data_IF_087807335737
#
_entry.id   IF_087807335737
#
_cell.length_a   1.000
_cell.length_b   1.000
_cell.length_c   1.000
_cell.angle_alpha   90.00
_cell.angle_beta   90.00
_cell.angle_gamma   90.00
#
_symmetry.space_group_name_H-M   'P 1'
#
loop_
_entity.id
_entity.type
_entity.pdbx_description
1 polymer ?
#
# COMPACT_ATOMS: atom_id res chain seq x y z
N UNK A 1 13.66 2.65 6.77
CA UNK A 1 12.93 1.93 5.77
C UNK A 1 12.64 0.46 6.04
N UNK A 2 13.03 -0.74 7.11
CA UNK A 2 12.82 -1.82 7.09
C UNK A 2 11.80 -1.56 8.34
N UNK A 3 11.13 -0.52 9.58
CA UNK A 3 9.82 -0.59 10.08
C UNK A 3 8.71 0.21 8.98
N UNK A 4 8.87 0.26 7.98
CA UNK A 4 7.92 0.65 6.63
C UNK A 4 7.47 -0.78 6.23
N UNK A 5 8.37 -1.69 5.76
CA UNK A 5 8.44 -3.02 5.19
C UNK A 5 7.78 -3.58 6.06
N UNK A 6 8.38 -3.64 7.54
CA UNK A 6 7.33 -4.53 8.74
C UNK A 6 6.03 -3.75 8.85
N UNK A 7 5.63 -2.91 8.75
CA UNK A 7 4.05 -2.21 9.25
C UNK A 7 3.04 -3.33 7.73
N UNK A 8 3.39 -2.79 6.77
CA UNK A 8 3.31 -3.37 5.18
C UNK A 8 3.41 -4.88 5.26
N UNK A 9 4.16 -5.85 5.95
CA UNK A 9 3.72 -6.78 5.83
C UNK A 9 2.77 -7.45 7.22
N UNK A 10 2.80 -7.13 8.27
CA UNK A 10 1.76 -6.70 9.40
C UNK A 10 0.34 -6.47 8.78
N UNK A 11 0.20 -5.47 8.53
CA UNK A 11 -1.02 -5.20 7.29
C UNK A 11 -1.32 -6.56 6.21
N UNK A 12 -0.51 -7.00 5.36
CA UNK A 12 -1.05 -7.99 4.59
C UNK A 12 -1.26 -8.86 5.51
N UNK A 13 -0.33 -9.65 6.60
CA UNK A 13 -0.89 -10.80 6.62
C UNK A 13 -2.37 -10.79 7.60
N UNK A 14 -2.73 -9.65 7.90
CA UNK A 14 -4.23 -9.15 8.71
C UNK A 14 -5.10 -9.17 7.58
N UNK A 15 -4.94 -8.51 6.02
CA UNK A 15 -5.65 -8.78 5.27
C UNK A 15 -5.89 -9.90 4.32
N UNK A 16 -4.47 -10.85 4.24
CA UNK A 16 -4.73 -12.09 3.77
C UNK A 16 -4.70 -12.11 2.39
N UNK A 17 -4.42 -11.14 1.63
CA UNK A 17 -4.27 -10.57 0.39
C UNK A 17 -3.27 -11.37 -0.16
N UNK A 18 -2.87 -11.50 -1.56
CA UNK A 18 -1.91 -12.49 -2.01
C UNK A 18 -0.89 -11.98 -3.02
N UNK A 19 -1.60 -10.69 -4.00
CA UNK A 19 -1.30 -9.85 -4.83
C UNK A 19 -1.15 -8.34 -3.97
N UNK A 20 -0.08 -7.64 -3.80
CA UNK A 20 0.35 -6.14 -3.68
C UNK A 20 1.03 -5.52 -4.70
N UNK A 21 0.32 -4.64 -4.91
CA UNK A 21 0.13 -3.50 -6.37
C UNK A 21 1.23 -2.78 -5.76
N UNK A 22 2.71 -1.96 -5.96
CA UNK A 22 3.15 -1.04 -5.51
C UNK A 22 3.12 0.20 -6.34
N UNK A 23 2.85 1.39 -6.12
CA UNK A 23 2.72 2.67 -6.94
C UNK A 23 3.66 2.78 -6.17
N UNK A 24 4.78 3.18 -7.11
CA UNK A 24 6.54 3.67 -7.07
C UNK A 24 6.97 3.94 -8.22
N UNK A 25 7.79 5.07 -8.09
CA UNK A 25 8.62 5.41 -9.12
C UNK A 25 10.30 5.09 -9.34
N UNK A 26 10.58 4.21 -8.56
CA UNK A 26 11.31 3.68 -7.88
C UNK A 26 11.89 1.83 -7.89
N UNK A 27 12.08 1.64 -9.10
CA UNK A 27 12.45 0.02 -9.25
C UNK A 27 13.01 -0.91 -8.32
N UNK A 28 14.07 0.03 -7.69
CA UNK A 28 14.65 -0.65 -6.52
C UNK A 28 14.48 -0.93 -5.10
N UNK A 29 13.64 -0.14 -4.61
CA UNK A 29 12.55 0.14 -3.65
C UNK A 29 11.50 -1.37 -3.75
N UNK A 30 10.92 -1.72 -4.61
CA UNK A 30 9.83 -2.31 -5.23
C UNK A 30 10.76 -3.72 -4.53
N UNK A 31 11.91 -3.50 -5.69
CA UNK A 31 12.48 -5.09 -5.57
C UNK A 31 13.09 -5.60 -4.07
N UNK A 32 13.17 -4.84 -3.48
CA UNK A 32 14.04 -4.40 -2.05
C UNK A 32 12.81 -4.74 -1.37
N UNK A 33 11.55 -4.63 -1.68
CA UNK A 33 10.05 -4.81 -0.81
C UNK A 33 9.86 -6.24 -0.97
N UNK A 34 9.89 -6.97 -2.27
CA UNK A 34 10.01 -7.67 -2.62
C UNK A 34 10.63 -9.07 -2.18
N UNK A 35 11.54 -8.65 -1.99
CA UNK A 35 12.82 -9.68 -1.61
C UNK A 35 12.36 -9.70 -0.10
N UNK A 36 12.34 -8.74 0.90
CA UNK A 36 11.36 -8.36 2.00
C UNK A 36 10.44 -9.80 2.39
N UNK A 37 9.55 -9.55 1.67
CA UNK A 37 8.07 -10.38 1.77
C UNK A 37 8.53 -11.50 1.69
N UNK A 38 9.29 -12.04 0.34
CA UNK A 38 9.73 -13.29 0.65
C UNK A 38 10.68 -13.64 1.79
N UNK A 39 11.60 -13.55 2.24
CA UNK A 39 12.06 -13.49 3.21
C UNK A 39 11.25 -13.75 4.19
N UNK A 40 10.60 -12.57 4.76
CA UNK A 40 9.93 -12.51 6.07
C UNK A 40 8.86 -13.50 6.00
N UNK A 41 7.85 -14.01 5.00
CA UNK A 41 6.81 -15.54 4.79
C UNK A 41 7.90 -16.56 4.96
N UNK A 42 9.13 -16.64 4.58
CA UNK A 42 10.00 -18.30 4.71
C UNK A 42 10.57 -18.42 6.09
N UNK A 43 10.45 -17.09 6.92
CA UNK A 43 10.71 -17.02 8.10
C UNK A 43 9.78 -17.64 9.40
N UNK A 44 8.45 -16.81 8.77
CA UNK A 44 7.27 -16.84 9.28
C UNK A 44 7.31 -18.07 9.23
N UNK A 45 7.01 -19.16 8.14
CA UNK A 45 7.09 -20.80 7.81
C UNK A 45 7.71 -21.69 8.48
N UNK A 46 9.02 -21.23 8.54
CA UNK A 46 10.17 -22.17 9.24
C UNK A 46 9.36 -21.58 11.07
N UNK A 47 9.41 -20.83 11.52
CA UNK A 47 9.02 -20.63 12.64
C UNK A 47 7.75 -21.33 13.21
N UNK A 48 6.83 -21.56 12.65
CA UNK A 48 5.26 -21.98 12.93
C UNK A 48 5.12 -23.65 12.86
N UNK A 49 6.36 -24.21 11.99
CA UNK A 49 6.30 -25.54 12.29
C UNK A 49 5.32 -26.28 11.27
N UNK A 50 4.15 -25.77 11.06
CA UNK A 50 3.62 -26.88 9.75
C UNK A 50 2.02 -25.19 9.89
N UNK A 51 1.29 -26.46 8.89
CA UNK A 51 -0.13 -25.38 8.42
C UNK A 51 -0.70 -24.65 9.09
N UNK A 52 -0.83 -24.62 10.64
CA UNK A 52 -1.94 -24.16 11.88
C UNK A 52 -1.53 -23.15 12.06
N UNK A 53 -1.97 -22.22 11.56
CA UNK A 53 -2.96 -21.07 11.65
C UNK A 53 -3.66 -20.21 11.01
N UNK A 54 -4.33 -20.80 10.00
CA UNK A 54 -5.02 -20.04 9.10
C UNK A 54 -4.46 -19.23 8.46
N UNK A 55 -3.32 -18.96 8.34
CA UNK A 55 -2.44 -18.16 7.36
C UNK A 55 -2.12 -19.64 6.38
N UNK A 56 -2.33 -19.71 5.63
CA UNK A 56 -2.00 -20.23 4.35
C UNK A 56 -0.61 -19.06 3.73
N UNK A 57 0.60 -19.43 4.26
CA UNK A 57 1.88 -19.00 3.72
C UNK A 57 1.04 -18.61 2.20
N UNK A 58 0.48 -17.67 1.68
CA UNK A 58 -0.27 -17.48 0.54
C UNK A 58 1.30 -17.12 -0.16
N UNK A 59 1.59 -17.81 -1.52
CA UNK A 59 2.47 -17.13 -2.40
C UNK A 59 1.82 -15.54 -2.81
N UNK A 60 2.48 -14.52 -2.17
CA UNK A 60 2.39 -12.99 -2.42
C UNK A 60 3.39 -12.62 -3.60
N UNK A 61 2.45 -11.92 -4.43
CA UNK A 61 3.27 -11.62 -5.61
C UNK A 61 3.45 -10.04 -5.75
N UNK A 62 4.54 -9.72 -5.70
CA UNK A 62 4.56 -7.95 -5.87
C UNK A 62 4.72 -7.35 -7.19
N UNK A 63 3.74 -6.73 -7.72
CA UNK A 63 3.31 -6.19 -8.84
C UNK A 63 3.46 -4.65 -9.02
N UNK A 64 4.07 -4.49 -10.31
CA UNK A 64 3.29 -2.93 -10.75
C UNK A 64 2.75 -2.64 -11.91
N UNK A 65 2.47 -1.61 -12.25
CA UNK A 65 1.78 -1.51 -13.74
C UNK A 65 2.60 -1.98 -14.70
N UNK A 66 3.77 -2.11 -15.02
CA UNK A 66 4.87 -2.60 -15.71
C UNK A 66 4.56 -3.84 -15.51
N UNK A 67 4.50 -4.69 -14.71
CA UNK A 67 4.06 -6.19 -14.20
C UNK A 67 2.91 -6.71 -15.18
N UNK A 68 2.14 -5.90 -14.95
CA UNK A 68 0.70 -6.27 -15.13
C UNK A 68 -0.18 -5.63 -16.41
N UNK A 69 0.49 -4.69 -17.51
CA UNK A 69 0.29 -3.83 -18.79
C UNK A 69 1.47 -4.79 -19.66
N UNK A 70 0.45 -5.54 -21.18
CA UNK A 70 1.30 -5.86 -21.99
C UNK A 70 0.86 -5.27 -23.06
N UNK A 71 1.37 -5.46 -24.52
CA UNK A 71 1.29 -5.29 -25.52
C UNK A 71 1.07 -4.06 -26.22
N UNK A 72 0.16 -3.66 -26.61
CA UNK A 72 -0.30 -1.80 -26.94
C UNK A 72 -0.53 -1.23 -25.59
N UNK A 73 -0.56 -1.65 -24.62
CA UNK A 73 -1.17 -1.15 -23.24
C UNK A 73 -0.49 -0.51 -22.44
N UNK A 74 0.90 -1.62 -22.86
CA UNK A 74 2.65 -1.51 -22.37
C UNK A 74 3.51 -0.13 -23.17
N UNK A 75 2.91 -0.27 -24.34
CA UNK A 75 3.48 0.95 -24.95
C UNK A 75 2.93 2.26 -24.79
N UNK A 76 1.69 1.87 -25.19
CA UNK A 76 1.11 3.43 -24.18
C UNK A 76 1.69 3.98 -22.91
N UNK A 77 1.23 2.71 -22.31
CA UNK A 77 2.39 3.45 -20.71
C UNK A 77 3.73 3.77 -21.05
N UNK A 78 4.20 2.78 -21.62
CA UNK A 78 5.67 3.45 -21.84
C UNK A 78 5.78 5.28 -22.32
N UNK A 79 4.91 5.53 -23.03
CA UNK A 79 4.52 6.85 -23.94
C UNK A 79 4.09 8.06 -22.86
N UNK A 80 3.51 7.56 -21.44
CA UNK A 80 3.07 9.09 -20.73
C UNK A 80 4.52 9.35 -20.05
N UNK A 81 3.97 10.42 -19.03
CA UNK A 81 5.01 11.11 -18.86
C UNK A 81 5.13 10.57 -17.80
N UNK A 82 5.75 11.12 -16.46
CA UNK A 82 5.91 10.66 -15.12
C UNK A 82 4.60 10.92 -14.21
N UNK A 83 3.73 11.89 -14.76
CA UNK A 83 2.62 12.69 -14.20
C UNK A 83 1.49 11.25 -14.38
N UNK A 84 1.52 11.16 -15.59
CA UNK A 84 0.49 10.26 -16.25
C UNK A 84 0.67 8.65 -15.91
N UNK A 85 1.53 8.47 -15.64
CA UNK A 85 1.96 7.08 -14.97
C UNK A 85 1.47 7.04 -13.82
N UNK A 86 1.54 8.07 -13.11
CA UNK A 86 1.32 8.48 -11.57
C UNK A 86 -0.30 8.38 -11.61
N UNK A 87 -1.12 9.01 -12.34
CA UNK A 87 -2.23 9.22 -12.73
C UNK A 87 -2.62 7.20 -12.76
N UNK A 88 -2.25 6.59 -13.63
CA UNK A 88 -2.57 5.11 -13.78
C UNK A 88 -2.09 4.17 -12.64
N UNK A 89 -1.25 4.62 -10.95
CA UNK A 89 -1.27 4.09 -10.19
C UNK A 89 -2.69 4.31 -9.11
N UNK A 90 -3.05 5.75 -9.29
CA UNK A 90 -3.57 6.24 -8.81
C UNK A 90 -5.08 5.65 -9.02
N UNK A 91 -5.12 5.38 -10.23
CA UNK A 91 -6.67 4.59 -10.58
C UNK A 91 -6.75 3.59 -10.19
N UNK A 92 -5.34 2.40 -10.04
CA UNK A 92 -5.52 1.12 -9.47
C UNK A 92 -5.53 1.55 -8.33
N UNK A 93 -5.00 2.19 -7.25
CA UNK A 93 -5.03 2.35 -5.72
C UNK A 93 -6.92 2.65 -5.36
N UNK A 94 -7.22 3.58 -6.32
CA UNK A 94 -8.95 3.17 -5.88
C UNK A 94 -9.54 1.64 -6.14
N UNK A 95 -8.95 1.06 -7.05
CA UNK A 95 -9.82 -0.74 -6.99
C UNK A 95 -9.10 -1.40 -5.99
N UNK A 96 -8.10 -1.34 -5.66
CA UNK A 96 -7.57 -2.12 -4.29
C UNK A 96 -8.52 -2.36 -3.38
N UNK A 97 -8.28 -3.87 -3.01
CA UNK A 97 -9.44 -4.43 -2.24
C UNK A 97 -8.63 -3.70 -0.50
N UNK A 98 -7.97 -3.32 -0.33
CA UNK A 98 -7.22 -2.92 1.13
C UNK A 98 -5.63 -1.69 0.22
N UNK A 99 -5.81 -0.65 0.99
CA UNK A 99 -5.00 0.63 0.61
C UNK A 99 -3.75 0.51 2.09
N UNK A 100 -2.52 0.96 1.89
CA UNK A 100 -1.54 1.41 2.62
C UNK A 100 -0.74 2.21 2.05
N UNK A 101 -0.41 3.25 3.16
CA UNK A 101 0.36 4.43 2.28
C UNK A 101 0.85 5.25 3.39
N UNK A 102 2.47 6.44 3.01
CA UNK A 102 3.02 6.42 4.29
C UNK A 102 2.17 8.10 4.48
N UNK A 103 2.46 8.46 5.78
CA UNK A 103 1.65 10.05 6.17
C UNK A 103 2.28 10.99 5.51
N UNK A 104 3.82 11.50 5.02
CA UNK A 104 4.46 11.89 4.55
C UNK A 104 4.45 12.34 3.47
N UNK A 105 3.42 11.74 2.53
CA UNK A 105 3.22 11.84 1.01
C UNK A 105 1.62 12.42 1.02
N UNK A 106 1.05 13.39 -0.07
CA UNK A 106 0.17 13.52 -0.42
C UNK A 106 -1.11 12.60 -1.13
N UNK A 107 0.13 11.73 -2.02
CA UNK A 107 -0.70 10.40 -3.01
C UNK A 107 -1.33 10.05 -1.89
N UNK A 108 -1.18 8.67 -1.05
CA UNK A 108 -1.77 8.20 -0.01
C UNK A 108 -3.00 9.33 0.65
N UNK A 109 -2.63 10.60 1.00
CA UNK A 109 -3.64 10.88 1.58
C UNK A 109 -5.20 11.10 0.18
N UNK A 110 -4.68 11.14 -0.11
CA UNK A 110 -5.87 11.52 -1.47
C UNK A 110 -6.52 10.11 -1.72
N UNK A 111 -5.53 8.93 -1.86
CA UNK A 111 -6.39 7.66 -1.76
C UNK A 111 -7.22 7.30 -1.10
N UNK A 112 -6.51 7.66 0.51
CA UNK A 112 -7.12 7.22 1.23
C UNK A 112 -8.67 8.00 1.89
N UNK A 113 -8.77 9.42 1.62
CA UNK A 113 -9.45 10.22 1.71
C UNK A 113 -10.80 9.97 1.36
N UNK A 114 -10.28 10.02 -0.44
CA UNK A 114 -11.87 9.36 -1.89
C UNK A 114 -12.04 7.81 -1.72
N UNK A 115 -11.32 7.17 -0.61
CA UNK A 115 -11.88 6.06 -0.58
C UNK A 115 -12.76 5.74 0.70
N UNK A 116 -12.14 6.52 1.77
CA UNK A 116 -13.32 7.00 3.22
C UNK A 116 -14.18 7.68 2.71
N UNK A 117 -14.54 8.30 1.73
CA UNK A 117 -16.13 8.03 1.55
C UNK A 117 -17.08 7.35 1.41
N UNK A 118 -16.77 6.24 1.42
CA UNK A 118 -17.03 4.85 0.86
C UNK A 118 -17.28 3.89 2.21
N UNK A 119 -16.65 4.55 3.47
CA UNK A 119 -16.53 3.68 4.64
C UNK A 119 -17.61 4.60 5.42
N UNK A 120 -17.78 3.41 6.33
CA UNK A 120 -18.99 3.10 7.77
C UNK A 120 -18.72 4.21 8.49
N UNK A 121 -17.64 4.96 8.40
CA UNK A 121 -16.71 5.88 9.38
C UNK A 121 -17.37 7.56 9.20
N UNK A 122 -17.66 7.74 9.54
CA UNK A 122 -17.96 9.69 9.59
C UNK A 122 -16.83 10.71 9.24
N UNK A 123 -15.66 10.12 10.56
CA UNK A 123 -14.61 10.76 11.09
C UNK A 123 -13.29 10.39 10.02
N UNK A 124 -12.25 11.10 10.82
CA UNK A 124 -10.50 10.43 9.71
C UNK A 124 -9.90 9.69 11.04
N UNK A 125 -10.14 9.49 12.10
CA UNK A 125 -9.72 9.26 13.17
C UNK A 125 -10.42 7.71 13.95
N UNK A 126 -10.31 6.63 12.99
CA UNK A 126 -10.77 5.29 13.12
C UNK A 126 -9.90 4.12 13.14
N UNK A 127 -10.61 3.62 13.64
CA UNK A 127 -9.75 1.98 14.21
C UNK A 127 -8.65 1.97 15.18
N UNK A 128 -8.47 2.93 16.05
CA UNK A 128 -7.89 2.94 17.48
C UNK A 128 -5.99 3.80 16.69
N UNK A 129 -5.98 4.22 15.25
CA UNK A 129 -5.14 5.14 14.77
C UNK A 129 -5.37 6.42 15.23
N UNK A 130 -4.12 7.06 15.52
CA UNK A 130 -4.14 8.87 15.35
C UNK A 130 -3.96 9.58 14.11
N UNK A 131 -3.49 8.42 13.29
CA UNK A 131 -3.79 8.63 11.43
C UNK A 131 -5.16 8.16 10.77
N UNK A 132 -5.17 8.23 9.55
CA UNK A 132 -6.25 7.53 9.07
C UNK A 132 -6.34 6.05 8.96
N UNK A 133 -7.39 5.34 9.57
CA UNK A 133 -7.27 3.72 9.69
C UNK A 133 -8.46 3.40 9.43
N UNK A 134 -9.18 3.39 8.38
CA UNK A 134 -10.69 2.24 7.98
C UNK A 134 -10.39 1.14 7.26
N UNK A 135 -12.17 0.72 7.34
CA UNK A 135 -12.06 -1.05 6.88
C UNK A 135 -10.75 -1.17 5.12
N UNK A 136 -11.27 -0.11 4.59
CA UNK A 136 -10.43 0.06 3.27
C UNK A 136 -9.00 0.60 3.07
N UNK A 137 -8.51 1.43 3.65
CA UNK A 137 -6.98 2.52 4.00
C UNK A 137 -6.20 2.36 5.38
N UNK A 138 -5.49 2.11 5.26
CA UNK A 138 -4.31 2.58 6.25
C UNK A 138 -3.01 3.38 5.80
N UNK A 139 -3.47 4.68 6.59
CA UNK A 139 -2.07 5.87 6.96
C UNK A 139 -0.94 5.38 7.64
N UNK A 140 -0.24 5.01 7.28
CA UNK A 140 1.43 4.35 8.42
C UNK A 140 2.30 5.87 8.60
N UNK A 141 2.40 5.63 10.60
CA UNK A 141 3.09 6.78 10.90
C UNK A 141 2.45 7.07 11.77
N UNK A 142 2.86 8.06 12.74
CA UNK A 142 2.21 8.25 13.99
C UNK A 142 2.01 9.86 14.39
N UNK A 143 0.89 10.01 14.45
CA UNK A 143 0.71 11.87 14.94
C UNK A 143 2.26 12.19 15.71
N UNK A 144 2.41 11.78 16.04
CA UNK A 144 3.99 12.14 17.09
C UNK A 144 4.84 12.23 16.15
N UNK A 145 5.08 11.32 15.24
CA UNK A 145 6.39 11.51 14.20
C UNK A 145 5.97 13.10 13.13
N UNK A 146 4.61 13.64 13.08
CA UNK A 146 4.26 14.57 12.07
C UNK A 146 3.30 15.00 12.94
N UNK A 147 3.50 15.91 14.24
CA UNK A 147 2.88 17.29 14.99
C UNK A 147 1.27 17.84 14.21
N UNK A 148 2.45 18.20 12.73
CA UNK A 148 1.87 19.21 12.39
C UNK A 148 1.12 19.11 11.00
N UNK A 149 0.82 17.71 10.85
CA UNK A 149 0.40 16.67 9.65
C UNK A 149 -1.34 17.17 9.60
N UNK A 150 -2.08 18.39 8.50
CA UNK A 150 -3.02 18.50 8.51
C UNK A 150 -3.45 17.25 7.10
N UNK A 151 -4.49 16.39 7.06
CA UNK A 151 -4.89 15.53 6.18
C UNK A 151 -5.70 16.13 4.86
N UNK A 152 -5.78 17.62 5.33
CA UNK A 152 -6.77 19.01 4.59
C UNK A 152 -5.41 19.52 4.15
N UNK A 153 -4.08 19.84 4.54
CA UNK A 153 -3.45 20.63 3.63
C UNK A 153 -2.54 19.47 2.94
N UNK A 154 -2.06 18.54 2.99
CA UNK A 154 -1.32 17.25 2.58
C UNK A 154 -1.81 16.35 2.13
N UNK A 155 -3.80 16.69 1.62
CA UNK A 155 -4.51 16.27 0.55
C UNK A 155 -4.63 16.89 -1.13
N UNK A 156 -3.92 18.54 -0.76
CA UNK A 156 -3.79 18.44 -1.63
C UNK A 156 -2.73 17.71 -3.27
N UNK A 157 -3.05 17.01 -4.15
CA UNK A 157 -2.51 16.76 -4.94
C UNK A 157 -1.66 17.38 -5.73
N UNK A 158 -0.82 17.83 -6.19
CA UNK A 158 -0.37 18.96 -7.38
C UNK A 158 -1.42 19.08 -8.98
#
# INVERSE_FOLDING_TARGET
MEDQFAAQYEHLVRVGLEVVYVASGNRTVVDLFAAYLVRRLAEDAALTGLEKAGVRLRNVTVVTKYDLLQGSDRKLLDSFTFDQQGLVDFLMMFKASAFTGVAYSSFPWNVALRRHELSKYAGIKNEGSDMLKDEYSTIMGSQADYPDLDPFEFGIWP
#
